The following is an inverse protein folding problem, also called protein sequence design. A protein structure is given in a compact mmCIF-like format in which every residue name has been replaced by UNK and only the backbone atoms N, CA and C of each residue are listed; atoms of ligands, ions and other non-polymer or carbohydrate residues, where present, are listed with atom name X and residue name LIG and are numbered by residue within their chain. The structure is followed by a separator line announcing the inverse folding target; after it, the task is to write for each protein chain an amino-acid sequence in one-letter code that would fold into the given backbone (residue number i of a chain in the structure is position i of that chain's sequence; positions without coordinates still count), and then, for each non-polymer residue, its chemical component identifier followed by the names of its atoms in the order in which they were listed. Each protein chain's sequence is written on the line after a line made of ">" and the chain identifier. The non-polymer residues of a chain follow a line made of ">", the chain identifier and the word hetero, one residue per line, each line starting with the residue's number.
data_IF_322125820913
#
_entry.id   IF_322125820913
#
_cell.length_a   1.000
_cell.length_b   1.000
_cell.length_c   1.000
_cell.angle_alpha   90.00
_cell.angle_beta   90.00
_cell.angle_gamma   90.00
#
_symmetry.space_group_name_H-M   'P 1'
#
loop_
_entity.id
_entity.type
_entity.pdbx_description
1 polymer ?
#
# COMPACT_ATOMS: atom_id res chain seq x y z
N UNK A 1 7.09 -18.42 -16.77
CA UNK A 1 8.23 -16.98 -16.49
C UNK A 1 7.23 -16.56 -15.56
N UNK A 2 7.45 -16.18 -14.07
CA UNK A 2 6.66 -15.48 -13.49
C UNK A 2 6.27 -13.90 -13.55
N UNK A 3 5.36 -13.67 -13.44
CA UNK A 3 4.67 -12.00 -12.85
C UNK A 3 5.05 -11.10 -11.95
N UNK A 4 4.33 -10.05 -11.98
CA UNK A 4 4.48 -9.21 -10.43
C UNK A 4 3.37 -10.07 -9.72
N UNK A 5 2.63 -10.56 -10.48
CA UNK A 5 1.37 -10.96 -9.36
C UNK A 5 1.56 -12.25 -8.63
N UNK A 6 2.96 -12.95 -9.16
CA UNK A 6 3.39 -14.47 -8.70
C UNK A 6 4.43 -14.29 -7.45
N UNK A 7 4.47 -12.63 -7.15
CA UNK A 7 5.55 -12.28 -6.06
C UNK A 7 4.75 -12.80 -4.67
N UNK A 8 4.67 -13.37 -3.55
CA UNK A 8 4.08 -13.35 -2.58
C UNK A 8 4.19 -11.76 -1.99
N UNK A 9 5.19 -11.02 -2.12
CA UNK A 9 4.71 -9.42 -1.11
C UNK A 9 3.92 -8.64 -1.78
N UNK A 10 3.78 -8.92 -3.11
CA UNK A 10 2.82 -8.11 -4.06
C UNK A 10 1.13 -8.72 -3.71
N UNK A 11 0.64 -10.18 -4.04
CA UNK A 11 -0.28 -10.93 -3.51
C UNK A 11 -0.54 -10.63 -2.14
N UNK A 12 0.08 -10.54 -0.99
CA UNK A 12 0.14 -10.18 0.54
C UNK A 12 -0.12 -8.49 0.38
N UNK A 13 0.48 -7.59 -0.26
CA UNK A 13 0.23 -6.12 -0.12
C UNK A 13 -1.04 -5.93 -0.93
N UNK A 14 -1.60 -6.28 -2.11
CA UNK A 14 -2.55 -6.48 -2.75
C UNK A 14 -3.73 -7.12 -1.80
N UNK A 15 -4.16 -8.41 -1.49
CA UNK A 15 -4.45 -8.80 0.04
C UNK A 15 -5.34 -7.69 1.36
N UNK A 16 -3.70 -7.13 1.68
CA UNK A 16 -3.93 -6.02 2.44
C UNK A 16 -5.45 -4.67 1.92
N UNK A 17 -4.36 -3.82 1.06
CA UNK A 17 -5.66 -3.43 0.89
C UNK A 17 -6.86 -3.47 0.33
N UNK A 18 -6.84 -4.57 0.04
CA UNK A 18 -8.85 -5.09 -0.09
C UNK A 18 -9.23 -5.27 1.15
N UNK A 19 -8.30 -5.73 2.35
CA UNK A 19 -9.05 -5.81 3.66
C UNK A 19 -9.17 -4.48 4.20
N UNK A 20 -8.20 -3.66 4.01
CA UNK A 20 -8.44 -2.26 4.35
C UNK A 20 -9.67 -1.70 3.37
N UNK A 21 -9.64 -1.45 2.48
CA UNK A 21 -10.45 -1.04 1.53
C UNK A 21 -12.02 -1.29 2.47
N UNK A 22 -12.80 -3.02 2.05
CA UNK A 22 -13.63 -3.71 2.57
C UNK A 22 -13.89 -2.96 3.88
N UNK A 23 -12.79 -2.60 5.02
CA UNK A 23 -12.77 -2.63 6.66
C UNK A 23 -13.16 -1.13 6.96
N UNK A 24 -12.77 -0.17 5.83
CA UNK A 24 -13.10 1.54 5.83
C UNK A 24 -14.34 1.83 5.02
N UNK A 25 -14.72 0.92 4.55
CA UNK A 25 -16.33 0.99 4.33
C UNK A 25 -17.46 1.62 5.14
N UNK A 26 -17.12 1.10 6.79
CA UNK A 26 -17.98 0.99 7.98
C UNK A 26 -17.47 2.37 9.09
N UNK A 27 -16.64 3.02 8.07
CA UNK A 27 -15.93 4.71 8.68
C UNK A 27 -17.06 5.68 8.56
N UNK A 28 -16.74 6.88 9.57
CA UNK A 28 -17.67 7.72 9.47
C UNK A 28 -17.71 8.53 7.81
N UNK A 29 -18.51 9.15 7.79
CA UNK A 29 -18.73 9.68 5.80
C UNK A 29 -18.17 11.50 6.32
N UNK A 30 -18.02 11.48 7.56
CA UNK A 30 -17.41 12.80 7.83
C UNK A 30 -15.69 12.23 7.80
N UNK A 31 -15.29 11.73 7.94
CA UNK A 31 -13.63 11.26 7.46
C UNK A 31 -13.39 10.59 6.32
N UNK A 32 -14.27 10.68 5.51
CA UNK A 32 -14.34 10.33 4.29
C UNK A 32 -13.07 10.74 3.34
N UNK A 33 -12.90 12.07 3.46
CA UNK A 33 -11.84 12.75 2.91
C UNK A 33 -10.66 12.92 3.68
N UNK A 34 -10.05 13.09 4.53
CA UNK A 34 -9.78 12.88 5.73
C UNK A 34 -8.79 11.41 5.95
N UNK A 35 -9.56 10.47 6.98
CA UNK A 35 -8.54 9.51 7.73
C UNK A 35 -9.11 8.60 6.09
N UNK A 36 -10.38 7.90 6.31
CA UNK A 36 -10.43 7.26 5.07
C UNK A 36 -9.79 6.92 3.55
N UNK A 37 -9.43 8.38 2.98
CA UNK A 37 -8.83 8.10 1.16
C UNK A 37 -7.40 8.38 2.14
N UNK A 38 -6.98 8.74 3.20
CA UNK A 38 -5.48 8.68 3.51
C UNK A 38 -5.07 7.47 3.61
N UNK A 39 -5.58 6.17 3.99
CA UNK A 39 -5.51 5.22 4.01
C UNK A 39 -5.37 4.38 2.93
N UNK A 40 -6.55 4.55 2.43
CA UNK A 40 -6.69 3.52 1.40
C UNK A 40 -5.95 4.25 0.17
N UNK A 41 -4.83 5.06 0.60
CA UNK A 41 -4.10 5.80 -0.67
C UNK A 41 -3.14 5.57 -0.33
N UNK A 42 -2.31 5.17 0.85
CA UNK A 42 -0.97 5.21 1.16
C UNK A 42 -1.19 3.16 1.04
N UNK A 43 -2.36 2.42 1.75
CA UNK A 43 -1.52 0.91 1.14
C UNK A 43 -2.26 0.49 0.05
N UNK A 44 -2.69 1.23 -1.01
CA UNK A 44 -2.50 1.20 -2.47
C UNK A 44 -1.39 1.56 -3.18
N UNK A 45 -0.51 2.64 -2.48
CA UNK A 45 0.55 3.24 -2.73
C UNK A 45 1.94 1.90 -3.01
N UNK A 46 1.73 1.25 -1.70
CA UNK A 46 2.28 -0.36 -1.41
C UNK A 46 2.59 -0.81 -2.82
N UNK A 47 1.21 -1.58 -3.41
CA UNK A 47 1.22 -2.53 -4.53
C UNK A 47 1.33 -1.41 -6.00
N UNK A 48 1.65 -0.21 -5.71
CA UNK A 48 1.80 0.38 -7.31
C UNK A 48 3.68 0.75 -7.06
N UNK A 49 4.25 0.97 -6.04
CA UNK A 49 5.92 0.85 -5.93
C UNK A 49 6.30 -0.36 -6.29
N UNK A 50 5.43 -1.43 -5.23
CA UNK A 50 6.26 -2.99 -5.86
C UNK A 50 6.09 -3.25 -7.18
N UNK A 51 5.10 -3.09 -8.23
CA UNK A 51 4.79 -3.03 -9.49
C UNK A 51 5.89 -2.04 -9.89
N UNK A 52 6.26 -0.91 -9.84
CA UNK A 52 7.57 0.05 -10.30
C UNK A 52 8.58 -0.52 -10.31
N UNK A 53 9.02 -1.02 -8.86
CA UNK A 53 10.16 -1.80 -8.35
C UNK A 53 10.30 -2.97 -9.09
N UNK A 54 9.49 -4.04 -9.85
CA UNK A 54 9.39 -5.17 -10.55
C UNK A 54 9.60 -4.64 -12.07
N UNK A 55 9.27 -3.54 -12.27
CA UNK A 55 9.35 -3.16 -13.91
C UNK A 55 10.82 -2.50 -14.06
N UNK A 56 11.11 -2.29 -13.48
CA UNK A 56 12.71 -1.51 -12.85
C UNK A 56 13.76 -1.99 -12.21
N UNK A 57 13.47 -3.66 -11.94
CA UNK A 57 14.14 -4.26 -11.19
C UNK A 57 15.75 -4.40 -11.68
N UNK A 58 16.25 -4.61 -12.86
CA UNK A 58 17.60 -4.71 -13.40
C UNK A 58 18.48 -3.29 -13.28
N UNK A 59 17.48 -2.18 -12.80
CA UNK A 59 18.24 -0.99 -12.10
C UNK A 59 18.46 -1.22 -10.50
N UNK A 60 19.09 -1.62 -10.12
CA UNK A 60 19.57 -1.84 -8.43
C UNK A 60 19.30 -0.33 -7.94
N UNK A 61 19.54 0.45 -8.18
CA UNK A 61 19.14 1.98 -7.29
C UNK A 61 17.91 2.51 -7.35
N UNK A 62 17.27 2.55 -8.48
CA UNK A 62 15.52 2.56 -8.28
C UNK A 62 15.23 1.23 -8.16
N UNK A 63 15.38 -0.16 -8.20
CA UNK A 63 14.30 -1.31 -7.56
C UNK A 63 14.54 -1.11 -6.04
N UNK A 64 15.98 -1.00 -5.40
CA UNK A 64 15.58 -0.23 -3.63
C UNK A 64 15.33 0.94 -3.55
N UNK A 65 14.97 1.98 -4.44
CA UNK A 65 14.53 2.97 -3.65
C UNK A 65 12.75 3.01 -3.59
N UNK A 66 12.52 2.04 -4.66
CA UNK A 66 10.69 1.81 -4.56
C UNK A 66 10.17 0.51 -4.00
N UNK A 67 11.43 -0.49 -3.65
CA UNK A 67 11.06 -1.07 -1.96
C UNK A 67 10.82 -0.50 -1.08
N UNK A 68 11.98 1.01 -0.52
CA UNK A 68 11.95 1.95 0.20
C UNK A 68 10.63 2.74 0.17
N UNK A 69 10.68 3.06 -0.66
CA UNK A 69 8.69 3.59 -1.26
C UNK A 69 7.69 3.18 -0.52
N UNK A 70 7.30 1.87 -1.05
CA UNK A 70 6.97 1.01 -0.46
C UNK A 70 6.74 0.91 0.70
N UNK A 71 7.54 0.31 1.61
CA UNK A 71 8.33 0.00 3.24
C UNK A 71 7.53 1.67 3.46
N UNK A 72 7.93 2.87 3.49
CA UNK A 72 6.76 3.86 3.54
C UNK A 72 5.73 4.09 3.71
N UNK A 73 5.00 3.59 2.49
CA UNK A 73 3.70 3.88 2.51
C UNK A 73 3.11 3.09 3.18
N UNK A 74 3.39 1.45 3.61
CA UNK A 74 3.12 0.95 4.51
C UNK A 74 3.02 1.27 6.17
N UNK A 75 4.15 2.29 6.18
CA UNK A 75 4.25 2.63 7.63
C UNK A 75 3.15 3.94 7.77
N UNK A 76 3.06 4.40 7.04
CA UNK A 76 2.14 5.95 6.72
C UNK A 76 0.37 4.91 6.89
N UNK A 77 0.45 4.24 6.47
CA UNK A 77 -0.58 3.38 6.28
C UNK A 77 -1.08 2.77 7.90
N UNK A 78 -0.18 2.53 8.62
CA UNK A 78 0.04 1.89 10.02
C UNK A 78 -1.08 2.98 11.14
N UNK A 79 0.69 4.57 10.44
CA UNK A 79 0.24 5.62 11.23
C UNK A 79 -1.46 6.06 11.13
N UNK A 80 -1.91 5.96 10.16
CA UNK A 80 -3.53 6.38 9.87
C UNK A 80 -4.02 5.54 10.57
N UNK A 81 -4.51 4.11 10.35
CA UNK A 81 -4.98 3.03 11.00
C UNK A 81 -4.92 3.80 12.48
N UNK A 82 -4.09 3.69 13.06
CA UNK A 82 -3.89 4.19 14.54
C UNK A 82 -4.49 5.43 15.12
N UNK A 83 -4.30 6.37 13.81
CA UNK A 83 -5.59 7.88 14.35
C UNK A 83 -7.12 7.17 14.06
N UNK A 84 -7.51 6.56 13.48
CA UNK A 84 -8.51 6.23 13.07
C UNK A 84 -8.99 5.11 14.70
N UNK A 85 -8.46 4.63 15.16
CA UNK A 85 -8.55 3.71 16.25
C UNK A 85 -8.42 4.58 17.94
N UNK A 86 -7.96 6.24 17.60
CA UNK A 86 -7.71 7.10 18.83
C UNK A 86 -8.90 7.79 19.26
#
# INVERSE_FOLDING_TARGET
>A
MGGLTDLLVFEKAFDLSMKIFEVSKAFPVEEKYSLTDQIRRSSRSVCANLAEAYRKRLYKGHFILKVSDSDAENSETQIWLKFANS
#
